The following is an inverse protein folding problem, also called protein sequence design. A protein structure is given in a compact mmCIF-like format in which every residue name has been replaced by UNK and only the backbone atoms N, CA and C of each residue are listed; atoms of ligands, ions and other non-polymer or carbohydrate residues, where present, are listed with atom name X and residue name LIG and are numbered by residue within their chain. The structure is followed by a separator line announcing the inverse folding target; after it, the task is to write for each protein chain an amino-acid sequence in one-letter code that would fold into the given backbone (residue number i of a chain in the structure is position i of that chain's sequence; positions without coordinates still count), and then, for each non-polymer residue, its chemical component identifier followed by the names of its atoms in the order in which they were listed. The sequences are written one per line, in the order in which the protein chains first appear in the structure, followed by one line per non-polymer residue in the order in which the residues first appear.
data_IF_986411535344
#
_entry.id   IF_986411535344
#
_cell.length_a   1.000
_cell.length_b   1.000
_cell.length_c   1.000
_cell.angle_alpha   90.00
_cell.angle_beta   90.00
_cell.angle_gamma   90.00
#
_symmetry.space_group_name_H-M   'P 1'
#
loop_
_entity.id
_entity.type
_entity.pdbx_description
1 polymer ?
#
# COMPACT_ATOMS: atom_id res chain seq x y z
N UNK A 1 -9.43 -24.82 -12.53
CA UNK A 1 -8.88 -23.63 -11.82
C UNK A 1 -9.33 -22.35 -12.79
N UNK A 2 -10.61 -21.59 -12.67
CA UNK A 2 -10.86 -20.65 -13.25
C UNK A 2 -10.32 -19.58 -13.34
N UNK A 3 -9.66 -19.38 -14.47
CA UNK A 3 -8.87 -17.80 -14.99
C UNK A 3 -9.47 -16.93 -14.79
N UNK A 4 -10.88 -16.47 -13.98
CA UNK A 4 -11.23 -15.52 -13.47
C UNK A 4 -10.64 -15.40 -12.11
N UNK A 5 -10.60 -15.75 -11.42
CA UNK A 5 -10.01 -15.68 -10.31
C UNK A 5 -8.78 -15.12 -10.18
N UNK A 6 -7.82 -15.61 -10.87
CA UNK A 6 -6.29 -14.60 -11.21
C UNK A 6 -6.32 -13.25 -11.54
N UNK A 7 -6.96 -13.15 -13.01
CA UNK A 7 -6.98 -11.40 -13.24
C UNK A 7 -7.71 -10.75 -12.34
N UNK A 8 -8.75 -11.20 -11.55
CA UNK A 8 -9.12 -9.99 -10.93
C UNK A 8 -8.27 -9.54 -9.62
N UNK A 9 -7.30 -10.73 -9.24
CA UNK A 9 -7.18 -10.58 -7.72
C UNK A 9 -5.54 -9.72 -8.09
N UNK A 10 -5.31 -9.72 -9.25
CA UNK A 10 -4.26 -8.63 -9.64
C UNK A 10 -4.49 -7.17 -10.05
N UNK A 11 -5.50 -7.15 -10.88
CA UNK A 11 -6.27 -5.77 -11.06
C UNK A 11 -6.49 -5.20 -9.22
N UNK A 12 -7.18 -5.74 -8.59
CA UNK A 12 -7.43 -5.59 -7.40
C UNK A 12 -5.70 -4.74 -6.81
N UNK A 13 -4.55 -5.52 -6.87
CA UNK A 13 -3.82 -5.19 -6.28
C UNK A 13 -3.13 -4.24 -7.08
N UNK A 14 -3.10 -4.05 -8.50
CA UNK A 14 -2.55 -2.57 -8.84
C UNK A 14 -3.42 -1.68 -8.94
N UNK A 15 -4.58 -1.69 -8.60
CA UNK A 15 -5.62 -0.65 -8.84
C UNK A 15 -5.42 -0.21 -7.03
N UNK A 16 -5.19 -0.89 -6.31
CA UNK A 16 -4.80 -0.55 -4.50
C UNK A 16 -3.30 0.39 -4.45
N UNK A 17 -2.61 0.54 -5.52
CA UNK A 17 -1.66 1.66 -5.51
C UNK A 17 -1.53 2.89 -6.14
N UNK A 18 -3.14 3.15 -6.62
CA UNK A 18 -3.42 4.61 -7.11
C UNK A 18 -3.70 5.67 -6.69
N UNK A 19 -3.26 5.72 -5.14
CA UNK A 19 -3.31 7.14 -4.04
C UNK A 19 -4.98 6.09 -3.46
N UNK A 20 -5.50 6.90 -2.33
CA UNK A 20 -6.46 6.93 -1.82
C UNK A 20 -7.69 6.82 -2.52
N UNK A 21 -8.05 6.89 -3.73
CA UNK A 21 -8.86 6.87 -4.80
C UNK A 21 -8.70 5.72 -5.18
N UNK A 22 -7.72 5.44 -6.03
CA UNK A 22 -7.51 3.85 -6.12
C UNK A 22 -7.70 2.81 -5.03
N UNK A 23 -7.49 3.21 -3.23
CA UNK A 23 -7.31 2.13 -2.80
C UNK A 23 -8.35 1.76 -2.34
N UNK A 24 -9.69 3.12 -2.47
CA UNK A 24 -11.31 2.67 -2.08
C UNK A 24 -11.76 1.89 -3.35
N UNK A 25 -11.21 2.20 -4.57
CA UNK A 25 -12.13 1.71 -5.84
C UNK A 25 -11.22 0.06 -5.55
N UNK A 26 -10.36 -0.18 -5.27
CA UNK A 26 -9.85 -2.07 -5.17
C UNK A 26 -10.64 -2.80 -3.72
N UNK A 27 -10.50 -1.84 -2.72
CA UNK A 27 -11.46 -2.23 -1.66
C UNK A 27 -13.14 -2.47 -2.12
N UNK A 28 -13.40 -1.78 -2.91
CA UNK A 28 -14.65 -2.41 -3.16
C UNK A 28 -14.80 -3.50 -4.52
N UNK A 29 -13.89 -3.53 -5.59
CA UNK A 29 -13.97 -4.26 -6.42
C UNK A 29 -13.62 -5.64 -4.99
N UNK A 30 -12.57 -5.36 -4.21
CA UNK A 30 -12.60 -6.92 -3.69
C UNK A 30 -13.54 -7.16 -2.62
N UNK A 31 -14.22 -6.76 -1.95
CA UNK A 31 -15.82 -7.10 -1.66
C UNK A 31 -16.71 -7.80 -2.57
N UNK A 32 -16.72 -7.21 -3.63
CA UNK A 32 -17.37 -7.87 -4.92
C UNK A 32 -17.11 -9.56 -5.21
N UNK A 33 -15.43 -9.22 -5.24
CA UNK A 33 -14.82 -10.66 -5.58
C UNK A 33 -13.38 -10.69 -4.74
N UNK A 34 -14.00 -11.61 -3.27
CA UNK A 34 -12.22 -11.42 -2.64
C UNK A 34 -11.54 -12.30 -2.99
N UNK A 35 -10.29 -12.05 -3.25
CA UNK A 35 -8.82 -12.61 -3.42
C UNK A 35 -7.59 -12.32 -2.57
N UNK A 36 -7.22 -13.44 -2.54
CA UNK A 36 -6.03 -13.36 -1.46
C UNK A 36 -4.72 -12.35 -1.64
N UNK A 37 -5.24 -12.31 -3.21
CA UNK A 37 -3.72 -10.90 -3.44
C UNK A 37 -4.50 -10.24 -3.52
N UNK A 38 -5.41 -9.65 -3.70
CA UNK A 38 -6.48 -8.24 -3.07
C UNK A 38 -6.33 -7.84 -2.08
N UNK A 39 -6.38 -8.64 -0.84
CA UNK A 39 -6.73 -8.41 0.29
C UNK A 39 -5.38 -8.38 0.66
N UNK A 40 -4.28 -8.85 0.18
CA UNK A 40 -2.76 -8.99 1.04
C UNK A 40 -2.49 -7.54 0.31
N UNK A 41 -2.81 -6.83 -0.97
CA UNK A 41 -1.89 -5.69 -0.99
C UNK A 41 -3.15 -4.55 -0.96
N UNK A 42 -4.06 -4.38 -0.53
CA UNK A 42 -4.96 -3.92 0.13
C UNK A 42 -4.38 -3.49 1.52
N UNK A 43 -4.20 -4.55 2.31
CA UNK A 43 -3.36 -4.53 3.65
C UNK A 43 -1.83 -3.32 3.29
N UNK A 44 -1.30 -4.05 2.83
CA UNK A 44 0.04 -3.26 2.46
C UNK A 44 0.09 -2.10 1.55
N UNK A 45 -0.84 -1.84 0.97
CA UNK A 45 -0.93 0.02 0.87
C UNK A 45 -1.90 1.05 1.51
N UNK A 46 -2.61 0.06 2.69
CA UNK A 46 -3.21 1.14 3.97
C UNK A 46 -2.07 0.96 4.71
N UNK A 47 -1.23 0.22 4.87
CA UNK A 47 -0.12 0.83 5.93
C UNK A 47 0.95 1.67 5.25
N UNK A 48 1.41 1.71 3.92
CA UNK A 48 2.07 3.14 3.54
C UNK A 48 1.47 4.06 3.17
N UNK A 49 0.18 3.85 3.08
CA UNK A 49 -0.51 5.58 3.16
C UNK A 49 -0.47 5.74 4.78
N UNK A 50 -0.62 5.18 5.65
CA UNK A 50 -1.24 5.63 6.94
C UNK A 50 0.32 6.63 7.62
N UNK A 51 1.81 5.44 6.65
CA UNK A 51 3.51 6.15 6.94
C UNK A 51 3.35 7.29 6.64
N UNK A 52 3.03 7.43 5.04
CA UNK A 52 3.02 8.58 4.53
C UNK A 52 2.26 9.70 5.15
N UNK A 53 1.35 9.63 5.83
CA UNK A 53 0.30 10.85 6.44
C UNK A 53 0.98 10.21 7.65
N UNK A 54 1.99 9.75 8.48
CA UNK A 54 2.56 10.16 9.95
C UNK A 54 3.90 11.62 9.29
N UNK A 55 4.33 10.52 8.06
CA UNK A 55 5.99 11.41 7.96
C UNK A 55 5.24 12.58 7.29
N UNK A 56 3.97 13.01 6.40
CA UNK A 56 3.59 14.13 6.57
C UNK A 56 3.69 15.43 7.61
N UNK A 57 2.96 14.62 8.81
CA UNK A 57 2.46 15.23 9.83
C UNK A 57 3.81 15.80 10.63
N UNK A 58 4.85 14.91 11.06
CA UNK A 58 5.94 14.93 11.53
C UNK A 58 6.62 16.26 10.54
N UNK A 59 6.42 16.34 9.35
CA UNK A 59 7.04 17.15 8.61
C UNK A 59 6.40 18.38 8.66
N UNK A 60 5.28 18.58 8.92
CA UNK A 60 5.03 20.09 9.01
C UNK A 60 5.45 20.69 10.45
N UNK A 61 5.92 19.57 11.44
CA UNK A 61 6.65 19.96 12.71
C UNK A 61 7.77 20.68 12.46
N UNK A 62 8.54 19.97 11.93
CA UNK A 62 9.98 20.14 11.85
C UNK A 62 9.94 21.02 10.74
N UNK A 63 9.17 21.86 10.20
CA UNK A 63 8.98 22.79 9.00
C UNK A 63 8.44 24.37 9.74
N UNK A 64 8.11 23.95 10.96
CA UNK A 64 7.79 25.22 11.81
C UNK A 64 9.31 25.07 12.63
N UNK A 65 10.36 24.23 11.91
CA UNK A 65 11.69 24.74 13.27
C UNK A 65 12.95 25.18 12.08
N UNK A 66 12.64 25.18 11.24
CA UNK A 66 13.27 25.45 9.92
C UNK A 66 14.09 24.09 9.55
N UNK A 67 13.65 22.99 9.79
CA UNK A 67 14.55 21.53 9.95
C UNK A 67 13.52 21.19 8.58
N UNK A 68 14.12 21.41 6.93
CA UNK A 68 13.68 20.85 6.26
C UNK A 68 13.79 19.91 5.27
N UNK A 69 15.13 19.82 5.54
CA UNK A 69 15.38 18.46 4.56
C UNK A 69 15.33 17.06 5.12
N UNK A 70 14.83 16.42 6.42
CA UNK A 70 14.97 15.66 6.90
C UNK A 70 13.52 14.67 6.11
N UNK A 71 12.89 15.52 5.59
CA UNK A 71 11.14 14.75 4.93
C UNK A 71 11.32 14.49 3.66
N UNK A 72 12.70 14.82 3.17
CA UNK A 72 12.85 14.42 1.73
C UNK A 72 13.26 13.12 1.81
N UNK A 73 14.20 12.77 3.03
CA UNK A 73 14.44 11.29 3.55
C UNK A 73 13.63 10.43 3.22
N UNK A 74 12.82 10.87 4.42
CA UNK A 74 11.58 10.00 4.89
C UNK A 74 10.77 9.68 3.62
N UNK A 75 10.19 10.80 2.81
CA UNK A 75 9.60 10.88 1.74
C UNK A 75 9.95 9.78 0.14
N UNK A 76 11.48 10.28 -0.10
CA UNK A 76 12.05 8.88 -0.71
C UNK A 76 12.02 7.37 -0.41
N UNK A 77 12.36 7.61 1.04
CA UNK A 77 12.50 5.74 1.39
C UNK A 77 10.75 5.19 1.51
N UNK A 78 9.61 6.02 1.34
CA UNK A 78 8.32 5.41 1.72
C UNK A 78 8.03 5.25 -0.32
N UNK A 79 8.44 6.19 -1.20
CA UNK A 79 8.08 6.34 -2.27
C UNK A 79 8.85 5.07 -3.12
N UNK A 80 10.22 4.50 -2.84
CA UNK A 80 11.13 3.23 -2.62
C UNK A 80 10.59 2.00 -2.22
N UNK A 81 9.79 2.06 -0.81
CA UNK A 81 9.01 0.75 -0.51
C UNK A 81 7.77 1.05 -1.03
N UNK A 82 6.80 2.19 -1.52
CA UNK A 82 5.71 1.82 -2.49
C UNK A 82 5.82 0.88 -3.59
N UNK A 83 7.25 1.90 -4.59
CA UNK A 83 7.69 0.55 -5.79
C UNK A 83 7.88 -0.66 -5.83
N UNK A 84 8.59 -1.17 -4.48
CA UNK A 84 8.71 -2.22 -4.45
C UNK A 84 7.63 -3.11 -3.62
N UNK A 85 6.36 -2.37 -3.39
CA UNK A 85 5.43 -3.43 -3.59
C UNK A 85 3.90 -2.95 -4.47
N UNK A 86 4.47 -1.70 -5.66
CA UNK A 86 3.86 -2.16 -6.69
C UNK A 86 3.99 -3.08 -7.78
N UNK A 87 5.76 -3.37 -7.68
CA UNK A 87 5.92 -4.30 -8.78
C UNK A 87 6.06 -5.86 -8.36
N UNK A 88 5.19 -6.15 -7.16
CA UNK A 88 4.94 -7.02 -6.58
C UNK A 88 3.35 -7.31 -6.99
N UNK A 89 2.92 -6.28 -6.88
CA UNK A 89 1.42 -6.32 -7.54
C UNK A 89 1.53 -6.35 -9.29
N UNK A 90 2.03 -5.97 -9.57
CA UNK A 90 2.48 -6.12 -11.27
C UNK A 90 2.80 -7.68 -11.14
N UNK A 91 3.26 -7.83 -10.52
CA UNK A 91 4.19 -9.12 -10.72
C UNK A 91 2.73 -10.68 -10.49
N UNK A 92 1.81 -9.81 -9.64
CA UNK A 92 0.62 -11.12 -9.08
C UNK A 92 1.47 -11.64 -7.65
N UNK A 93 2.26 -11.26 -7.23
CA UNK A 93 3.18 -12.07 -6.00
C UNK A 93 2.62 -11.27 -5.06
N UNK A 94 2.71 -11.93 -3.70
CA UNK A 94 2.39 -11.68 -2.18
C UNK A 94 3.96 -11.06 -1.75
N UNK A 95 4.47 -9.79 -2.37
CA UNK A 95 5.34 -9.46 -1.83
C UNK A 95 5.60 -8.48 -0.88
N UNK A 96 5.95 -8.67 -0.07
CA UNK A 96 6.32 -8.03 1.09
C UNK A 96 6.84 -7.14 1.21
N UNK A 97 6.07 -5.59 1.84
CA UNK A 97 7.18 -4.42 1.24
C UNK A 97 7.89 -4.42 2.95
N UNK A 98 9.53 -4.77 2.75
CA UNK A 98 10.35 -4.92 3.98
C UNK A 98 10.36 -3.76 4.60
N UNK A 99 10.85 -4.31 5.79
CA UNK A 99 10.93 -3.96 7.27
C UNK A 99 9.21 -3.78 8.31
N UNK A 100 8.48 -3.44 7.29
CA UNK A 100 6.96 -3.15 7.92
C UNK A 100 5.55 -4.18 7.61
N UNK A 101 6.24 -4.94 5.87
CA UNK A 101 4.88 -5.21 5.55
C UNK A 101 4.44 -6.68 6.15
N UNK A 102 5.01 -7.37 7.35
CA UNK A 102 4.35 -8.47 7.86
C UNK A 102 3.47 -7.61 8.76
N UNK A 103 4.18 -6.55 9.45
CA UNK A 103 3.02 -5.85 10.45
C UNK A 103 1.64 -5.37 9.85
N UNK A 104 2.03 -4.60 8.34
CA UNK A 104 0.66 -4.34 8.23
C UNK A 104 -0.62 -5.33 7.95
N UNK A 105 0.54 -6.38 7.72
CA UNK A 105 -0.55 -7.73 7.14
C UNK A 105 -1.38 -7.87 8.15
N UNK A 106 -0.44 -8.46 9.69
CA UNK A 106 -1.10 -8.74 11.16
C UNK A 106 -2.08 -7.07 11.65
N UNK A 107 -1.79 -6.09 11.44
CA UNK A 107 -2.29 -5.08 11.53
C UNK A 107 -4.22 -5.05 10.95
N UNK A 108 -3.63 -4.84 9.81
CA UNK A 108 -4.82 -4.56 9.19
C UNK A 108 -5.28 -6.41 8.65
N UNK A 109 -5.22 -7.33 9.48
CA UNK A 109 -6.44 -8.45 8.86
C UNK A 109 -7.61 -8.83 9.12
N UNK A 110 -8.21 -7.66 9.43
CA UNK A 110 -9.63 -7.55 9.48
C UNK A 110 -10.16 -6.31 7.49
N UNK A 111 -9.10 -5.90 7.18
CA UNK A 111 -9.17 -5.68 6.05
C UNK A 111 -9.08 -6.57 4.96
N UNK A 112 -9.56 -6.56 3.82
CA UNK A 112 -9.61 -7.49 2.89
C UNK A 112 -10.33 -8.82 3.00
#
# INVERSE_FOLDING_TARGET
MSETTSGDGKTIAIVSYLWLVGWVIALIMHNNNKTELGAFHLRQTLGLMILWFVVWVINIVLALMDIVFVGWIFSLALFVLWLLGFIGAIQGEKKLIPVLGEQFQDWFKGIG
#
